data_IF_720039861449
#
_entry.id   IF_720039861449
#
_cell.length_a   1.000
_cell.length_b   1.000
_cell.length_c   1.000
_cell.angle_alpha   90.00
_cell.angle_beta   90.00
_cell.angle_gamma   90.00
#
_symmetry.space_group_name_H-M   'P 1'
#
loop_
_entity.id
_entity.type
_entity.pdbx_description
1 polymer ?
#
# COMPACT_ATOMS: atom_id res chain seq x y z
N UNK A 1 17.51 -46.14 17.66
CA UNK A 1 16.54 -45.27 18.02
C UNK A 1 16.71 -43.66 17.82
N UNK A 2 16.32 -43.19 16.40
CA UNK A 2 17.64 -42.08 15.36
C UNK A 2 16.46 -40.74 16.01
N UNK A 3 17.33 -39.83 16.87
CA UNK A 3 16.69 -38.24 17.37
C UNK A 3 16.44 -37.65 16.07
N UNK A 4 15.27 -37.52 15.69
CA UNK A 4 14.67 -36.61 14.67
C UNK A 4 15.57 -35.34 14.87
N UNK A 5 16.51 -34.74 14.36
CA UNK A 5 16.67 -33.07 14.39
C UNK A 5 16.04 -31.96 13.87
N UNK A 6 14.93 -31.62 14.69
CA UNK A 6 14.34 -30.53 14.83
C UNK A 6 15.03 -29.41 13.87
N UNK A 7 14.77 -29.36 12.15
CA UNK A 7 15.65 -28.32 11.62
C UNK A 7 14.43 -26.98 12.28
N UNK A 8 14.49 -26.13 13.64
CA UNK A 8 13.59 -25.18 13.94
C UNK A 8 14.45 -24.02 12.87
N UNK A 9 12.83 -23.91 11.65
CA UNK A 9 12.96 -22.60 10.98
C UNK A 9 13.41 -21.54 12.04
N UNK A 10 14.49 -20.62 11.89
CA UNK A 10 15.06 -19.91 12.35
C UNK A 10 14.17 -18.55 11.80
N UNK A 11 12.62 -18.75 12.54
CA UNK A 11 11.91 -17.33 11.80
C UNK A 11 12.57 -16.13 11.87
N UNK A 12 12.82 -15.79 10.63
CA UNK A 12 13.28 -14.00 10.57
C UNK A 12 12.13 -13.49 11.95
N UNK A 13 12.43 -13.41 13.38
CA UNK A 13 11.44 -12.61 14.23
C UNK A 13 12.55 -11.25 14.50
N UNK A 14 12.00 -10.29 14.23
CA UNK A 14 12.67 -9.36 14.88
C UNK A 14 13.25 -9.01 16.53
N UNK A 15 14.44 -9.02 16.80
CA UNK A 15 14.73 -9.25 18.00
C UNK A 15 14.18 -8.57 19.10
N UNK A 16 14.10 -9.28 20.35
CA UNK A 16 12.84 -8.91 21.12
C UNK A 16 13.97 -6.91 21.82
N UNK A 17 12.92 -6.05 22.05
CA UNK A 17 12.90 -5.05 22.44
C UNK A 17 14.15 -3.76 21.42
N UNK A 18 13.98 -4.27 19.91
CA UNK A 18 13.91 -3.57 18.61
C UNK A 18 12.34 -2.58 18.65
N UNK A 19 13.00 -1.11 18.63
CA UNK A 19 12.15 0.21 18.07
C UNK A 19 11.30 0.00 17.68
N UNK A 20 10.31 -0.55 17.26
CA UNK A 20 9.35 0.09 16.33
C UNK A 20 8.97 1.50 15.91
N UNK A 21 9.52 1.68 14.72
CA UNK A 21 9.58 3.57 14.37
C UNK A 21 8.09 3.45 13.22
N UNK A 22 6.70 3.57 13.87
CA UNK A 22 5.75 3.40 13.38
C UNK A 22 5.43 4.86 12.74
N UNK A 23 5.41 4.80 11.35
CA UNK A 23 5.27 6.00 10.19
C UNK A 23 3.47 5.87 10.92
N UNK A 24 3.58 7.07 11.35
CA UNK A 24 2.03 7.46 11.76
C UNK A 24 1.70 8.07 10.48
N UNK A 25 0.55 7.35 9.43
CA UNK A 25 -0.29 8.12 8.62
C UNK A 25 -1.65 9.05 9.61
N UNK A 26 -1.87 9.69 9.19
CA UNK A 26 -3.63 10.53 8.85
C UNK A 26 -3.97 10.61 8.01
N UNK A 27 -5.14 9.58 8.12
CA UNK A 27 -6.25 9.84 7.13
C UNK A 27 -7.49 10.08 7.38
N UNK A 28 -8.32 10.89 6.69
CA UNK A 28 -9.53 11.29 6.49
C UNK A 28 -10.50 10.05 7.45
N UNK A 29 -11.31 10.33 8.15
CA UNK A 29 -12.15 9.01 8.22
C UNK A 29 -12.87 8.39 6.85
N UNK A 30 -13.28 9.22 5.78
CA UNK A 30 -14.06 8.91 4.42
C UNK A 30 -12.93 7.88 3.65
N UNK A 31 -11.81 8.96 3.56
CA UNK A 31 -10.48 8.45 3.01
C UNK A 31 -10.07 6.63 3.52
N UNK A 32 -10.27 6.05 5.07
CA UNK A 32 -9.81 5.43 5.28
C UNK A 32 -11.28 4.12 4.77
N UNK A 33 -12.57 4.25 5.17
CA UNK A 33 -13.36 3.73 4.46
C UNK A 33 -12.97 3.18 2.75
N UNK A 34 -12.68 4.17 2.64
CA UNK A 34 -12.96 3.85 0.98
C UNK A 34 -11.38 3.22 0.66
N UNK A 35 -10.47 3.13 1.31
CA UNK A 35 -9.31 2.43 0.70
C UNK A 35 -9.70 1.05 1.49
N UNK A 36 -10.26 0.85 2.86
CA UNK A 36 -10.42 -0.63 3.49
C UNK A 36 -11.84 -0.95 2.54
N UNK A 37 -12.79 -0.62 2.25
CA UNK A 37 -13.43 -1.08 1.29
C UNK A 37 -13.08 -1.71 -0.16
N UNK A 38 -12.50 -0.81 -0.79
CA UNK A 38 -11.75 -1.04 -2.10
C UNK A 38 -10.68 -2.28 -1.42
N UNK A 39 -9.55 -2.66 -1.18
CA UNK A 39 -8.79 -3.37 -0.41
C UNK A 39 -9.88 -4.53 -0.03
N UNK A 40 -11.00 -4.68 0.90
CA UNK A 40 -12.17 -5.53 0.21
C UNK A 40 -12.49 -6.39 -0.34
N UNK A 41 -13.19 -5.38 -1.76
CA UNK A 41 -13.44 -5.52 -3.31
C UNK A 41 -12.44 -6.00 -3.87
N UNK A 42 -11.11 -6.14 -3.76
CA UNK A 42 -9.80 -6.70 -4.69
C UNK A 42 -9.52 -8.08 -3.88
N UNK A 43 -10.21 -8.72 -3.26
CA UNK A 43 -9.87 -10.06 -3.12
C UNK A 43 -9.62 -10.47 -0.93
N UNK A 44 -10.10 -9.09 -0.10
CA UNK A 44 -10.26 -9.14 1.35
C UNK A 44 -8.44 -8.72 1.84
N UNK A 45 -8.01 -7.78 0.94
CA UNK A 45 -6.19 -7.41 0.82
C UNK A 45 -6.50 -6.71 2.51
N UNK A 46 -5.40 -6.63 3.29
CA UNK A 46 -4.98 -5.73 4.12
C UNK A 46 -4.65 -4.72 3.72
N UNK A 47 -4.89 -3.18 4.23
CA UNK A 47 -4.63 -1.69 3.77
C UNK A 47 -2.82 -1.63 3.40
N UNK A 48 -1.90 -1.74 3.84
CA UNK A 48 -0.74 -2.78 3.45
C UNK A 48 -0.51 -2.70 1.98
N UNK A 49 -1.49 -4.35 1.82
CA UNK A 49 -1.10 -4.98 0.84
C UNK A 49 -1.53 -4.32 -0.39
N UNK A 50 -2.90 -3.55 -0.23
CA UNK A 50 -3.89 -3.12 -1.64
C UNK A 50 -3.20 -2.13 -2.11
N UNK A 51 -2.02 -1.01 -0.72
CA UNK A 51 -1.65 0.38 -1.44
C UNK A 51 -0.06 -0.28 -1.87
N UNK A 52 0.46 -1.20 -1.68
CA UNK A 52 2.00 -2.12 -2.33
C UNK A 52 0.89 -1.99 -3.83
N UNK A 53 0.21 -2.76 -3.81
CA UNK A 53 -0.31 -3.07 -5.22
C UNK A 53 -0.49 -2.08 -6.42
N UNK A 54 -1.21 -0.99 -5.43
CA UNK A 54 -1.74 0.16 -6.12
C UNK A 54 -0.48 0.90 -6.70
N UNK A 55 0.64 0.94 -5.57
CA UNK A 55 1.76 1.25 -6.16
C UNK A 55 2.56 0.91 -7.27
N UNK A 56 2.65 -0.54 -7.31
CA UNK A 56 3.33 -1.17 -8.25
C UNK A 56 2.19 -0.96 -9.65
N UNK A 57 1.01 -1.41 -9.41
CA UNK A 57 0.31 -0.69 -10.66
C UNK A 57 0.66 0.61 -11.38
N UNK A 58 0.73 1.82 -10.31
CA UNK A 58 0.70 2.99 -10.57
C UNK A 58 1.89 3.58 -11.40
N UNK A 59 3.29 2.62 -10.85
CA UNK A 59 4.22 2.52 -11.67
C UNK A 59 4.10 1.60 -13.07
N UNK A 60 3.82 0.53 -12.89
CA UNK A 60 3.71 -0.16 -14.55
C UNK A 60 2.81 0.65 -15.70
N UNK A 61 1.91 1.29 -15.23
CA UNK A 61 1.39 2.12 -16.22
C UNK A 61 2.00 3.59 -16.32
N UNK A 62 2.28 4.24 -15.27
CA UNK A 62 3.26 5.93 -15.70
C UNK A 62 4.90 5.45 -15.52
N UNK A 63 5.69 4.40 -15.62
CA UNK A 63 7.04 4.45 -15.29
C UNK A 63 7.84 4.72 -14.21
N UNK A 64 6.64 5.58 -13.48
CA UNK A 64 7.33 6.14 -11.93
C UNK A 64 5.83 6.76 -11.29
N UNK A 65 6.10 6.57 -9.86
CA UNK A 65 4.91 7.26 -8.47
C UNK A 65 4.85 9.00 -8.94
N UNK A 66 3.18 8.90 -9.28
CA UNK A 66 3.28 10.85 -9.45
C UNK A 66 3.71 11.22 -8.55
N UNK A 67 4.54 12.93 -8.98
CA UNK A 67 4.96 13.65 -8.15
C UNK A 67 3.71 14.43 -7.89
N UNK A 68 2.90 14.31 -6.62
CA UNK A 68 2.11 15.07 -6.24
C UNK A 68 2.41 17.05 -5.50
N UNK A 69 2.78 17.41 -5.95
CA UNK A 69 2.88 19.04 -5.89
C UNK A 69 1.51 19.10 -5.42
N UNK A 70 1.79 20.37 -3.77
CA UNK A 70 0.35 21.02 -3.44
C UNK A 70 -0.04 21.93 -3.87
N UNK A 71 0.98 22.80 -5.04
CA UNK A 71 0.61 23.67 -5.87
C UNK A 71 -0.29 23.20 -7.17
N UNK A 72 -0.02 22.53 -8.16
CA UNK A 72 -0.55 21.39 -8.47
C UNK A 72 -1.85 21.33 -8.72
N UNK A 73 -3.36 21.82 -9.28
CA UNK A 73 -4.69 22.18 -9.19
C UNK A 73 -4.62 20.69 -8.93
N UNK A 74 -5.43 19.87 -7.83
CA UNK A 74 -6.08 18.59 -7.78
C UNK A 74 -7.28 18.61 -8.33
N UNK A 75 -7.98 19.77 -9.17
CA UNK A 75 -8.90 19.77 -9.69
C UNK A 75 -9.27 20.85 -11.02
N UNK A 76 -7.93 20.60 -11.62
CA UNK A 76 -7.62 20.73 -12.94
C UNK A 76 -8.63 19.85 -13.73
N UNK A 77 -10.09 20.17 -13.38
CA UNK A 77 -11.04 19.84 -14.36
C UNK A 77 -10.60 20.40 -16.08
N UNK A 78 -9.97 19.72 -16.93
CA UNK A 78 -9.99 19.10 -18.16
C UNK A 78 -10.63 18.46 -18.44
N UNK A 79 -11.84 18.75 -18.70
CA UNK A 79 -12.87 17.64 -19.83
C UNK A 79 -12.40 17.51 -21.27
N UNK A 80 -12.07 16.26 -20.83
CA UNK A 80 -11.55 15.37 -22.20
C UNK A 80 -12.99 15.99 -23.53
N UNK A 81 -12.92 16.80 -23.63
CA UNK A 81 -13.64 17.34 -25.23
C UNK A 81 -13.28 17.33 -26.25
N UNK A 82 -12.96 15.77 -26.79
CA UNK A 82 -14.09 16.02 -27.78
C UNK A 82 -13.23 15.89 -29.36
N UNK A 83 -12.81 14.83 -30.18
CA UNK A 83 -12.42 14.64 -31.24
C UNK A 83 -13.78 15.06 -32.59
N UNK A 84 -13.03 16.12 -32.90
CA UNK A 84 -13.91 16.63 -33.98
C UNK A 84 -13.32 17.60 -35.22
#
# INVERSE_FOLDING_TARGET
MTQAKNAGIKRNRRPAGAKVVERKIVLSAETAERLRAAGMASGSLSLSLYLELLVGQLEAERGALPVLSPTLDIHSKEAVTKAA
#
